data_IF_101548224043
#
_entry.id   IF_101548224043
#
_cell.length_a   1.000
_cell.length_b   1.000
_cell.length_c   1.000
_cell.angle_alpha   90.00
_cell.angle_beta   90.00
_cell.angle_gamma   90.00
#
_symmetry.space_group_name_H-M   'P 1'
#
loop_
_entity.id
_entity.type
_entity.pdbx_description
1 polymer ?
#
# COMPACT_ATOMS: atom_id res chain seq x y z
N UNK A 1 -19.92 24.04 7.13
CA UNK A 1 -18.26 23.35 6.74
C UNK A 1 -17.78 23.68 5.38
N UNK A 2 -16.98 23.72 4.61
CA UNK A 2 -16.84 23.45 3.45
C UNK A 2 -15.75 21.93 3.58
N UNK A 3 -16.65 21.02 2.72
CA UNK A 3 -15.63 19.63 2.53
C UNK A 3 -14.42 20.17 1.78
N UNK A 4 -13.44 20.32 2.03
CA UNK A 4 -12.63 20.30 1.28
C UNK A 4 -12.18 19.07 0.05
N UNK A 5 -12.64 19.12 -1.22
CA UNK A 5 -12.71 18.47 -2.21
C UNK A 5 -11.40 17.83 -2.27
N UNK A 6 -10.66 16.27 -1.92
CA UNK A 6 -9.77 15.76 -1.72
C UNK A 6 -9.79 15.83 -3.10
N UNK A 7 -8.23 16.10 -3.45
CA UNK A 7 -7.64 16.16 -4.75
C UNK A 7 -7.60 14.66 -5.30
N UNK A 8 -8.13 13.84 -5.95
CA UNK A 8 -8.29 12.37 -6.39
C UNK A 8 -6.38 11.73 -6.62
N UNK A 9 -6.78 10.98 -5.76
CA UNK A 9 -5.44 10.48 -5.67
C UNK A 9 -5.01 9.22 -6.78
N UNK A 10 -4.40 8.77 -7.97
CA UNK A 10 -3.78 7.77 -8.73
C UNK A 10 -2.96 7.21 -8.42
N UNK A 11 -3.03 6.04 -8.78
CA UNK A 11 -1.56 4.79 -9.04
C UNK A 11 -0.68 5.58 -9.85
N UNK A 12 0.21 5.50 -9.99
CA UNK A 12 1.12 5.81 -11.12
C UNK A 12 2.42 5.15 -10.68
N UNK A 13 2.68 4.13 -12.61
CA UNK A 13 4.07 3.89 -12.87
C UNK A 13 5.72 4.65 -12.43
N UNK A 14 6.33 4.31 -11.60
CA UNK A 14 7.24 5.29 -11.04
C UNK A 14 8.22 4.95 -13.04
N UNK A 15 9.05 5.94 -14.00
CA UNK A 15 10.25 5.98 -14.40
C UNK A 15 11.15 6.02 -13.25
N UNK A 16 12.60 5.38 -14.18
CA UNK A 16 13.66 5.29 -13.16
C UNK A 16 14.05 6.59 -12.48
N UNK A 17 14.12 7.68 -13.79
CA UNK A 17 14.49 8.94 -12.74
C UNK A 17 13.37 9.28 -11.81
N UNK A 18 12.26 9.06 -11.50
CA UNK A 18 11.00 9.45 -10.15
C UNK A 18 11.69 8.73 -9.64
N UNK A 19 12.68 7.73 -9.11
CA UNK A 19 13.25 6.75 -7.91
C UNK A 19 13.93 8.12 -7.10
N UNK A 20 14.15 8.96 -7.50
CA UNK A 20 14.75 9.92 -6.69
C UNK A 20 14.01 10.55 -5.75
N UNK A 21 12.27 10.39 -5.85
CA UNK A 21 11.40 10.68 -4.74
C UNK A 21 11.83 9.49 -3.89
N UNK A 22 11.50 8.51 -4.36
CA UNK A 22 12.09 7.32 -3.07
C UNK A 22 12.75 7.67 -2.63
N UNK A 23 13.91 7.86 -2.57
CA UNK A 23 15.76 7.80 -2.16
C UNK A 23 15.33 9.27 -0.98
N UNK A 24 14.66 10.09 -1.66
CA UNK A 24 13.96 11.21 -0.46
C UNK A 24 13.39 10.46 0.80
N UNK A 25 12.53 10.01 0.49
CA UNK A 25 11.36 9.49 1.17
C UNK A 25 11.97 8.04 2.38
N UNK A 26 13.07 7.71 1.89
CA UNK A 26 13.68 6.38 2.67
C UNK A 26 14.81 6.68 3.37
N UNK A 27 15.23 8.43 3.02
CA UNK A 27 16.32 9.25 3.95
C UNK A 27 15.15 9.96 4.78
N UNK A 28 14.23 10.01 4.83
CA UNK A 28 13.80 11.40 5.43
C UNK A 28 12.91 10.34 7.37
N UNK A 29 14.05 10.80 7.93
CA UNK A 29 13.63 10.67 9.53
C UNK A 29 12.23 10.25 9.91
N UNK A 30 11.84 11.62 9.06
CA UNK A 30 9.95 11.33 9.88
C UNK A 30 9.00 10.57 8.92
N UNK A 31 9.46 10.48 7.62
CA UNK A 31 8.91 9.57 6.88
C UNK A 31 9.29 7.70 7.32
N UNK A 32 10.42 7.68 7.43
CA UNK A 32 11.01 6.02 7.87
C UNK A 32 10.83 6.47 9.59
N UNK A 33 9.91 7.05 10.10
CA UNK A 33 10.25 6.84 12.09
C UNK A 33 8.94 5.82 12.13
N UNK A 34 8.20 4.96 11.26
CA UNK A 34 7.45 3.44 11.76
C UNK A 34 8.62 2.59 11.96
N UNK A 35 9.59 2.55 10.92
CA UNK A 35 10.81 1.78 10.73
C UNK A 35 12.07 1.65 11.53
N UNK A 36 11.29 2.25 13.02
CA UNK A 36 12.85 2.31 13.74
C UNK A 36 12.74 0.54 14.53
N UNK A 37 11.97 -0.31 14.75
CA UNK A 37 11.98 -1.55 14.53
C UNK A 37 12.98 -2.34 13.87
N UNK A 38 13.21 -1.65 12.55
CA UNK A 38 14.36 -2.16 11.56
C UNK A 38 15.04 -1.22 11.09
N UNK A 39 15.71 -0.60 11.88
CA UNK A 39 16.78 0.27 11.62
C UNK A 39 16.08 1.36 11.02
N UNK A 40 15.08 2.07 10.80
CA UNK A 40 14.55 3.61 10.07
C UNK A 40 14.87 3.97 8.87
N UNK A 41 15.89 4.75 8.57
CA UNK A 41 15.76 5.30 7.67
C UNK A 41 16.77 3.95 6.43
N UNK A 42 16.48 4.12 5.25
CA UNK A 42 17.02 2.92 4.49
C UNK A 42 17.77 3.67 3.31
N UNK A 43 19.29 3.28 3.23
CA UNK A 43 19.75 3.90 2.02
C UNK A 43 19.35 2.79 0.63
N UNK A 44 19.01 4.22 -0.12
CA UNK A 44 18.79 4.05 -1.51
C UNK A 44 19.92 4.95 -2.32
N UNK A 45 21.10 4.17 -2.42
CA UNK A 45 21.77 5.36 -3.77
C UNK A 45 21.28 5.12 -5.14
N UNK A 46 21.55 5.84 -5.91
CA UNK A 46 21.37 6.27 -7.20
C UNK A 46 22.21 4.35 -7.99
N UNK A 47 22.86 4.24 -7.77
CA UNK A 47 23.87 2.73 -7.92
C UNK A 47 22.64 1.88 -7.91
N UNK A 48 21.90 1.77 -7.20
CA UNK A 48 20.97 0.53 -7.05
C UNK A 48 19.79 0.89 -7.70
N UNK A 49 19.19 1.58 -8.28
CA UNK A 49 18.00 1.98 -8.66
C UNK A 49 18.20 0.85 -9.98
N UNK A 50 18.68 0.50 -11.15
CA UNK A 50 18.65 -0.09 -12.04
C UNK A 50 18.57 -1.67 -11.34
N UNK A 51 18.96 -1.88 -10.89
CA UNK A 51 18.36 -3.19 -10.29
C UNK A 51 16.99 -3.36 -9.51
N UNK A 52 17.18 -2.35 -8.52
CA UNK A 52 15.55 -2.17 -7.46
C UNK A 52 14.65 -2.37 -8.44
N UNK A 53 14.37 -1.42 -9.96
CA UNK A 53 13.52 -0.98 -10.76
C UNK A 53 13.35 -2.52 -11.80
N UNK A 54 14.27 -3.04 -12.16
CA UNK A 54 14.31 -4.21 -12.75
C UNK A 54 13.07 -5.21 -12.11
N UNK A 55 13.50 -5.35 -10.59
CA UNK A 55 13.38 -6.67 -10.02
C UNK A 55 11.53 -5.79 -9.52
N UNK A 56 11.34 -4.54 -9.06
CA UNK A 56 9.94 -4.32 -8.66
C UNK A 56 9.00 -3.86 -10.06
N UNK A 57 9.63 -3.37 -11.17
CA UNK A 57 8.43 -2.48 -12.11
C UNK A 57 8.76 -3.40 -13.38
N UNK A 58 9.93 -4.14 -13.94
CA UNK A 58 9.96 -4.94 -14.68
C UNK A 58 9.58 -6.41 -15.17
N UNK A 59 10.35 -7.16 -14.01
CA UNK A 59 10.00 -8.68 -13.81
C UNK A 59 9.26 -8.90 -12.90
N UNK A 60 8.03 -8.63 -12.40
CA UNK A 60 7.57 -8.56 -11.39
C UNK A 60 7.19 -9.84 -11.56
N UNK A 61 7.02 -10.41 -12.39
CA UNK A 61 6.40 -12.16 -12.37
C UNK A 61 4.93 -12.18 -11.61
N UNK A 62 3.65 -11.05 -11.43
CA UNK A 62 3.18 -11.11 -10.65
C UNK A 62 3.05 -11.45 -8.90
N UNK A 63 4.64 -11.31 -8.78
CA UNK A 63 4.80 -11.17 -7.11
C UNK A 63 4.92 -10.45 -6.46
N UNK A 64 5.12 -9.27 -7.16
CA UNK A 64 5.69 -7.70 -7.06
C UNK A 64 5.11 -6.76 -7.15
N UNK A 65 4.49 -5.55 -7.06
CA UNK A 65 3.82 -4.81 -7.21
C UNK A 65 3.73 -3.10 -6.35
N UNK A 66 4.10 -2.57 -7.73
CA UNK A 66 4.76 -1.11 -6.76
C UNK A 66 4.50 0.40 -7.56
N UNK A 67 3.56 1.24 -6.82
CA UNK A 67 3.37 2.44 -7.54
C UNK A 67 3.24 3.18 -6.67
N UNK A 68 3.61 4.78 -7.69
CA UNK A 68 2.99 6.09 -6.52
C UNK A 68 2.26 6.50 -6.24
N UNK A 69 2.15 7.16 -5.12
CA UNK A 69 -0.03 7.38 -4.97
C UNK A 69 0.46 9.37 -5.09
N UNK A 70 0.48 9.79 -6.69
CA UNK A 70 -0.07 10.60 -7.34
C UNK A 70 -1.05 11.59 -6.79
N UNK A 71 -1.21 13.00 -6.91
CA UNK A 71 -2.45 13.90 -6.47
C UNK A 71 -3.08 14.82 -7.94
N UNK A 72 -3.71 15.35 -8.06
CA UNK A 72 -4.27 15.67 -9.77
C UNK A 72 -3.55 16.44 -9.98
N UNK A 73 -2.31 17.21 -9.19
CA UNK A 73 -1.27 18.36 -9.33
C UNK A 73 -0.23 17.46 -9.79
N UNK A 74 -0.23 16.39 -10.19
CA UNK A 74 1.45 15.63 -10.56
C UNK A 74 2.41 15.20 -9.44
N UNK A 75 1.72 15.53 -7.84
CA UNK A 75 2.72 15.27 -7.62
C UNK A 75 2.90 14.53 -6.58
N UNK A 76 3.89 13.51 -6.19
CA UNK A 76 4.07 12.13 -5.49
C UNK A 76 4.07 12.16 -3.79
N UNK A 77 2.97 11.66 -3.45
CA UNK A 77 2.46 11.79 -2.08
C UNK A 77 2.98 10.51 -1.26
N UNK A 78 3.68 9.53 -1.74
CA UNK A 78 3.77 8.42 -1.34
C UNK A 78 3.81 7.45 -2.07
N UNK A 79 3.91 6.13 -1.59
CA UNK A 79 4.13 4.64 -2.37
C UNK A 79 3.42 3.42 -1.53
N UNK A 80 2.96 2.73 -2.72
CA UNK A 80 2.18 1.66 -2.02
C UNK A 80 2.86 0.64 -3.04
N UNK A 81 2.94 -1.20 -2.13
CA UNK A 81 3.72 -1.96 -2.94
C UNK A 81 2.71 -3.62 -2.17
N UNK A 82 2.96 -4.41 -2.94
CA UNK A 82 2.91 -5.52 -2.03
C UNK A 82 4.22 -6.64 -3.04
N UNK A 83 4.25 -7.54 -1.95
CA UNK A 83 5.42 -8.59 -2.72
C UNK A 83 4.75 -10.05 -2.09
N UNK A 84 5.05 -10.96 -2.37
CA UNK A 84 4.93 -12.58 -2.44
C UNK A 84 6.38 -12.95 -1.33
N UNK A 85 6.19 -13.37 -0.15
CA UNK A 85 6.59 -13.37 0.84
C UNK A 85 6.79 -15.27 0.83
N UNK A 86 7.69 -15.84 0.05
CA UNK A 86 7.55 -17.35 -0.26
C UNK A 86 7.82 -18.08 1.33
N UNK A 87 8.46 -17.76 2.03
CA UNK A 87 8.64 -18.28 3.79
C UNK A 87 7.18 -18.79 4.30
N UNK A 88 6.39 -17.94 4.52
CA UNK A 88 5.24 -17.42 4.74
C UNK A 88 4.05 -17.71 3.74
N UNK A 89 4.06 -17.94 2.78
CA UNK A 89 3.65 -17.96 1.29
C UNK A 89 2.16 -17.08 1.35
N UNK A 90 2.18 -15.89 1.52
CA UNK A 90 1.50 -14.54 1.91
C UNK A 90 1.95 -13.70 0.98
N UNK A 91 0.95 -12.37 0.66
CA UNK A 91 1.06 -11.41 0.02
C UNK A 91 1.29 -10.54 1.07
N UNK A 92 2.84 -9.74 1.24
CA UNK A 92 2.57 -8.29 2.59
C UNK A 92 2.26 -7.54 1.65
N UNK A 93 1.74 -6.47 2.14
CA UNK A 93 1.69 -5.09 2.00
C UNK A 93 2.40 -4.13 2.02
N UNK A 94 2.63 -2.93 1.74
CA UNK A 94 3.21 -1.62 2.50
C UNK A 94 3.10 -0.18 1.85
N UNK A 95 1.96 0.11 2.92
CA UNK A 95 2.06 1.85 2.31
C UNK A 95 2.74 2.84 3.21
N UNK A 96 3.96 3.82 2.21
CA UNK A 96 4.41 4.70 3.13
C UNK A 96 3.57 6.09 2.31
N UNK A 97 3.54 6.83 3.34
CA UNK A 97 3.11 8.27 2.87
C UNK A 97 3.95 9.25 3.52
N UNK A 98 4.73 10.12 2.24
CA UNK A 98 5.40 11.23 2.79
C UNK A 98 5.34 11.93 3.74
N UNK A 99 5.67 12.20 4.72
CA UNK A 99 5.49 13.07 6.10
C UNK A 99 4.78 13.92 5.73
N UNK A 100 5.77 15.03 5.22
CA UNK A 100 4.63 16.04 4.63
C UNK A 100 3.02 16.07 4.41
N UNK A 101 2.58 15.14 4.02
CA UNK A 101 1.26 14.62 3.50
C UNK A 101 0.86 13.81 4.44
N UNK A 102 1.25 13.76 5.72
CA UNK A 102 0.46 12.47 6.69
C UNK A 102 -0.90 13.17 7.13
N UNK A 103 -1.50 12.68 7.39
CA UNK A 103 -2.91 12.97 8.59
C UNK A 103 -3.75 13.85 7.60
N UNK A 104 -3.81 13.63 6.21
CA UNK A 104 -4.77 13.93 5.26
C UNK A 104 -5.31 12.88 4.61
N UNK A 105 -5.81 11.75 4.95
CA UNK A 105 -6.17 10.45 4.74
C UNK A 105 -5.72 9.75 3.72
N UNK A 106 -4.39 10.08 3.30
CA UNK A 106 -3.99 9.57 1.95
C UNK A 106 -3.45 8.25 2.27
N UNK A 107 -3.35 8.02 3.14
CA UNK A 107 -2.74 6.63 3.93
C UNK A 107 -4.02 5.35 3.83
N UNK A 108 -4.67 5.89 4.24
CA UNK A 108 -6.00 4.93 3.35
C UNK A 108 -6.78 4.58 1.96
N UNK A 109 -6.70 5.85 1.69
CA UNK A 109 -6.75 5.62 0.13
C UNK A 109 -5.74 5.20 -0.84
N UNK A 110 -4.62 4.87 -0.32
CA UNK A 110 -3.30 4.35 -0.65
C UNK A 110 -3.51 2.74 -0.72
N UNK A 111 -3.86 2.44 0.71
CA UNK A 111 -4.31 1.20 1.02
C UNK A 111 -5.57 0.77 0.44
N UNK A 112 -7.03 1.32 0.19
CA UNK A 112 -7.76 0.68 -0.43
C UNK A 112 -7.55 0.66 -2.12
N UNK A 113 -6.58 1.78 -3.03
CA UNK A 113 -6.21 1.54 -3.96
C UNK A 113 -5.66 0.39 -4.05
N UNK A 114 -4.24 0.02 -3.17
CA UNK A 114 -3.72 -0.91 -3.63
C UNK A 114 -4.34 -2.18 -3.52
N UNK A 115 -5.35 -2.26 -2.30
CA UNK A 115 -6.38 -3.93 -2.03
C UNK A 115 -6.78 -4.48 -3.67
N UNK A 116 -7.35 -3.04 -4.05
CA UNK A 116 -7.94 -2.86 -5.54
C UNK A 116 -6.97 -3.46 -6.67
N UNK A 117 -5.87 -2.87 -6.65
CA UNK A 117 -5.20 -3.81 -7.76
C UNK A 117 -4.61 -4.75 -7.51
N UNK A 118 -4.01 -5.47 -6.08
CA UNK A 118 -4.39 -6.40 -5.89
C UNK A 118 -5.53 -7.64 -6.35
N UNK A 119 -6.53 -7.52 -6.21
CA UNK A 119 -7.63 -8.23 -6.53
C UNK A 119 -7.57 -8.22 -7.79
N UNK A 120 -7.41 -6.86 -8.54
CA UNK A 120 -7.60 -7.15 -10.20
C UNK A 120 -6.69 -7.83 -10.34
N UNK A 121 -5.04 -7.86 -9.89
CA UNK A 121 -4.03 -9.40 -10.36
C UNK A 121 -4.17 -10.42 -9.50
N UNK A 122 -5.65 -11.12 -9.29
CA UNK A 122 -5.88 -12.62 -8.72
C UNK A 122 -5.52 -12.67 -7.30
N UNK A 123 -5.45 -11.86 -6.55
CA UNK A 123 -4.38 -11.92 -5.03
C UNK A 123 -6.04 -12.40 -4.28
N UNK A 124 -5.88 -12.77 -3.10
CA UNK A 124 -7.34 -13.39 -2.87
C UNK A 124 -7.05 -12.64 -1.05
N UNK A 125 -5.72 -12.16 -0.89
CA UNK A 125 -5.58 -11.77 0.55
C UNK A 125 -4.21 -11.38 0.89
N UNK A 126 -4.20 -9.92 1.29
CA UNK A 126 -2.96 -9.08 1.48
C UNK A 126 -2.81 -9.43 3.31
N UNK A 127 -1.73 -9.06 3.52
CA UNK A 127 -1.40 -9.17 4.94
C UNK A 127 -0.19 -7.77 4.98
N UNK A 128 -0.08 -7.70 5.98
CA UNK A 128 1.06 -6.44 6.70
C UNK A 128 0.94 -6.66 8.15
N UNK A 129 2.70 -6.97 8.57
CA UNK A 129 3.45 -6.74 9.81
C UNK A 129 3.77 -5.92 10.21
N UNK A 130 3.29 -5.36 11.32
CA UNK A 130 3.51 -4.03 11.50
C UNK A 130 3.87 -4.04 12.60
N UNK A 131 5.06 -3.08 13.00
CA UNK A 131 5.07 -2.61 14.56
C UNK A 131 4.54 -2.43 15.54
N UNK A 132 3.91 -3.07 16.73
CA UNK A 132 3.06 -2.89 17.51
C UNK A 132 2.41 -1.51 18.36
N UNK A 133 3.47 -1.15 18.29
CA UNK A 133 3.60 0.75 18.67
C UNK A 133 3.38 1.93 17.14
N UNK A 134 3.33 1.23 16.11
CA UNK A 134 3.08 1.89 15.03
C UNK A 134 1.45 2.53 15.13
N UNK A 135 1.18 3.69 15.05
CA UNK A 135 -0.43 4.26 14.70
C UNK A 135 -1.11 3.80 13.72
N UNK A 136 -0.12 2.95 12.65
CA UNK A 136 -1.24 2.75 11.50
C UNK A 136 -1.57 1.41 11.58
N UNK A 137 -1.29 0.78 12.48
CA UNK A 137 -2.14 -0.13 12.59
C UNK A 137 -3.90 0.21 13.07
N UNK A 138 -4.48 1.19 13.31
CA UNK A 138 -5.62 1.74 13.24
C UNK A 138 -6.13 1.94 12.10
N UNK A 139 -5.36 2.77 10.98
CA UNK A 139 -5.56 2.56 9.61
C UNK A 139 -6.22 1.29 9.60
N UNK A 140 -4.85 0.05 9.14
CA UNK A 140 -5.58 -0.93 8.91
C UNK A 140 -7.01 -1.39 9.08
N UNK A 141 -6.76 -1.63 10.35
CA UNK A 141 -8.34 -2.13 11.03
C UNK A 141 -9.57 -1.22 10.37
N UNK A 142 -9.53 0.09 10.26
CA UNK A 142 -10.50 0.76 9.59
C UNK A 142 -10.76 0.59 8.31
N UNK A 143 -10.06 0.10 7.61
CA UNK A 143 -10.06 -0.16 6.09
C UNK A 143 -10.05 -2.00 5.61
N UNK A 144 -10.58 -2.97 7.38
CA UNK A 144 -11.33 -3.78 7.23
C UNK A 144 -10.24 -4.75 6.92
N UNK A 145 -9.24 -4.42 7.28
CA UNK A 145 -7.94 -5.55 7.90
C UNK A 145 -8.25 -6.33 9.64
N UNK A 146 -8.03 -7.11 9.58
CA UNK A 146 -7.93 -8.34 10.86
C UNK A 146 -6.77 -8.66 11.48
N UNK A 147 -6.64 -8.79 13.26
CA UNK A 147 -5.64 -9.46 13.34
C UNK A 147 -5.72 -10.83 13.22
N UNK A 148 -4.71 -11.09 12.64
CA UNK A 148 -4.18 -12.50 12.31
C UNK A 148 -3.70 -13.30 13.66
N UNK A 149 -2.91 -12.55 14.11
CA UNK A 149 -1.94 -13.42 15.25
C UNK A 149 -0.90 -11.61 15.89
N UNK A 150 -0.70 -11.70 17.17
CA UNK A 150 0.44 -10.73 17.20
C UNK A 150 1.54 -11.66 18.40
N UNK A 151 2.92 -10.44 18.03
CA UNK A 151 3.90 -10.98 19.09
C UNK A 151 4.08 -10.20 19.70
N UNK A 152 5.67 -9.85 20.85
CA UNK A 152 5.47 -8.48 21.43
C UNK A 152 6.04 -7.45 20.63
N UNK A 153 5.75 -7.40 19.80
CA UNK A 153 6.89 -6.68 18.53
C UNK A 153 5.98 -6.48 17.49
N UNK A 154 5.30 -7.20 16.83
CA UNK A 154 4.71 -6.93 15.50
C UNK A 154 3.30 -7.59 16.08
N UNK A 155 2.40 -6.70 15.38
CA UNK A 155 1.14 -7.03 14.41
C UNK A 155 0.81 -7.75 13.38
N UNK A 156 0.53 -8.87 12.60
CA UNK A 156 0.37 -9.58 11.86
C UNK A 156 -1.13 -8.97 11.85
N UNK A 157 -1.35 -8.02 10.61
CA UNK A 157 -2.90 -8.09 10.11
C UNK A 157 -3.49 -8.72 8.58
N UNK A 158 -4.51 -9.21 8.22
CA UNK A 158 -4.76 -9.55 7.07
C UNK A 158 -6.05 -9.01 6.91
N UNK A 159 -6.56 -8.95 5.53
CA UNK A 159 -7.46 -9.26 4.45
C UNK A 159 -7.92 -9.67 3.62
N UNK A 160 -9.12 -9.85 3.46
CA UNK A 160 -9.51 -11.08 2.42
C UNK A 160 -10.61 -10.26 1.38
N UNK A 161 -9.39 -10.27 -0.04
CA UNK A 161 -10.01 -9.52 -1.01
C UNK A 161 -11.22 -10.07 -2.07
N UNK A 162 -12.06 -10.58 -1.28
CA UNK A 162 -13.33 -11.31 -2.06
C UNK A 162 -13.49 -10.66 -3.13
N UNK A 163 -14.13 -11.37 -4.22
CA UNK A 163 -14.78 -10.47 -5.03
C UNK A 163 -16.38 -10.27 -4.35
N UNK A 164 -16.50 -9.05 -4.99
CA UNK A 164 -18.08 -8.71 -4.51
C UNK A 164 -19.19 -8.96 -4.93
N UNK A 165 -19.64 -10.22 -3.83
CA UNK A 165 -20.74 -11.05 -4.33
C UNK A 165 -22.32 -9.77 -5.05
N UNK A 166 -21.61 -10.11 -6.24
CA UNK A 166 -23.24 -9.13 -6.61
C UNK A 166 -24.43 -10.02 -6.17
N UNK A 167 -25.08 -9.51 -5.44
CA UNK A 167 -26.46 -10.24 -5.11
C UNK A 167 -27.25 -10.57 -6.47
N UNK A 168 -27.68 -11.70 -6.68
CA UNK A 168 -28.36 -12.07 -7.86
C UNK A 168 -29.95 -11.97 -7.37
N UNK A 169 -30.70 -10.67 -7.42
CA UNK A 169 -32.13 -11.10 -6.68
C UNK A 169 -32.68 -9.37 -6.85
N UNK A 170 -33.21 -9.84 -8.15
CA UNK A 170 -34.36 -8.90 -8.54
C UNK A 170 -35.26 -9.71 -9.45
N UNK A 171 -35.74 -10.94 -9.57
CA UNK A 171 -36.39 -11.51 -9.84
C UNK A 171 -37.93 -10.62 -10.65
N UNK A 172 -37.81 -10.37 -11.78
CA UNK A 172 -39.27 -9.05 -12.43
C UNK A 172 -40.05 -10.56 -12.05
N UNK A 173 -40.81 -10.01 -11.32
CA UNK A 173 -42.33 -11.26 -11.12
C UNK A 173 -43.15 -10.69 -12.85
N UNK A 174 -43.27 -11.93 -13.36
CA UNK A 174 -44.05 -11.81 -14.81
C UNK A 174 -45.29 -11.50 -14.09
N UNK A 175 -46.06 -10.24 -14.04
CA UNK A 175 -47.68 -10.58 -13.72
C UNK A 175 -48.40 -10.62 -15.52
N UNK A 176 -48.90 -11.72 -15.49
CA UNK A 176 -49.92 -11.92 -16.30
C UNK A 176 -51.08 -10.62 -16.39
#
# INVERSE_FOLDING_TARGET
MKEECKSPITLYTPSLEDLCFRQKMMADKETMSYNHAWGGTIPFPKETWHGWYDFWIVKHENKHYYRYLMDSGGHFIGEVAYHFDSDKNIYLADVIVYAPYRKMGYGSIGLNLLCDAAKQNGIKQLYDDIAIDNPSVMMFLKNGFVEEYRTSEIIMLKKELSASTLHPGCEVGNVK
#
